data_IF_597994933963
#
_entry.id   IF_597994933963
#
_cell.length_a   1.000
_cell.length_b   1.000
_cell.length_c   1.000
_cell.angle_alpha   90.00
_cell.angle_beta   90.00
_cell.angle_gamma   90.00
#
_symmetry.space_group_name_H-M   'P 1'
#
loop_
_entity.id
_entity.type
_entity.pdbx_description
1 polymer ?
#
# COMPACT_ATOMS: atom_id res chain seq x y z
N UNK A 1 -24.70 9.25 27.85
CA UNK A 1 -23.99 10.59 27.21
C UNK A 1 -23.69 11.23 28.24
N UNK A 2 -22.38 11.79 28.06
CA UNK A 2 -21.91 12.78 28.81
C UNK A 2 -23.11 14.08 28.57
N UNK A 3 -23.06 15.08 29.89
CA UNK A 3 -23.89 16.81 29.36
C UNK A 3 -22.56 17.31 28.57
N UNK A 4 -23.04 18.14 27.68
CA UNK A 4 -21.83 19.15 27.83
C UNK A 4 -21.79 19.69 28.32
N UNK A 5 -20.32 20.32 28.26
CA UNK A 5 -19.30 21.74 28.70
C UNK A 5 -20.08 22.78 28.02
N UNK A 6 -20.20 24.41 28.78
CA UNK A 6 -20.58 25.61 28.61
C UNK A 6 -20.06 26.00 27.38
N UNK A 7 -18.67 25.77 27.09
CA UNK A 7 -18.07 25.77 25.70
C UNK A 7 -18.40 25.19 24.56
N UNK A 8 -18.85 23.69 24.80
CA UNK A 8 -19.55 23.21 24.20
C UNK A 8 -21.11 23.14 23.40
N UNK A 9 -21.70 23.82 24.53
CA UNK A 9 -23.05 24.25 23.78
C UNK A 9 -23.08 25.30 22.93
N UNK A 10 -22.25 26.44 23.95
CA UNK A 10 -21.94 27.36 23.02
C UNK A 10 -21.30 27.45 21.59
N UNK A 11 -20.47 26.29 21.29
CA UNK A 11 -20.09 25.99 19.97
C UNK A 11 -20.97 25.16 19.20
N UNK A 12 -21.88 24.63 20.00
CA UNK A 12 -22.83 23.80 19.39
C UNK A 12 -23.98 24.33 18.38
N UNK A 13 -24.30 25.82 19.48
CA UNK A 13 -25.40 26.77 18.79
C UNK A 13 -24.69 27.62 17.73
N UNK A 14 -23.41 27.74 17.52
CA UNK A 14 -23.08 28.59 16.60
C UNK A 14 -22.52 27.98 15.92
N UNK A 15 -22.47 26.75 15.67
CA UNK A 15 -21.64 25.75 14.78
C UNK A 15 -22.61 25.85 13.24
N UNK A 16 -21.87 26.52 11.73
CA UNK A 16 -22.51 26.01 10.81
C UNK A 16 -22.91 25.18 9.99
N UNK A 17 -21.48 24.39 10.44
CA UNK A 17 -21.58 22.97 9.70
C UNK A 17 -21.79 21.85 10.19
N UNK A 18 -22.02 20.76 9.73
CA UNK A 18 -21.96 19.09 10.16
C UNK A 18 -20.70 18.89 10.45
N UNK A 19 -20.35 18.15 11.68
CA UNK A 19 -19.17 17.73 11.53
C UNK A 19 -18.19 16.38 11.55
N UNK A 20 -19.68 16.02 10.83
CA UNK A 20 -19.64 14.92 9.98
C UNK A 20 -19.27 14.28 8.61
N UNK A 21 -20.35 15.26 8.11
CA UNK A 21 -20.53 15.33 6.27
C UNK A 21 -19.74 16.67 5.80
N UNK A 22 -19.67 17.73 6.70
CA UNK A 22 -18.64 19.32 6.23
C UNK A 22 -19.68 19.82 5.84
N UNK A 23 -21.19 19.54 5.12
CA UNK A 23 -21.85 20.12 4.85
C UNK A 23 -22.44 21.47 5.64
N UNK A 24 -23.26 22.72 5.46
CA UNK A 24 -23.51 23.79 6.21
C UNK A 24 -24.91 22.97 6.65
N UNK A 25 -25.49 23.32 7.88
CA UNK A 25 -27.13 23.55 7.97
C UNK A 25 -27.46 24.13 7.73
N UNK A 26 -29.01 23.90 6.97
CA UNK A 26 -30.22 24.78 6.49
C UNK A 26 -30.16 25.34 7.34
N UNK A 27 -31.36 26.95 7.25
CA UNK A 27 -31.92 28.02 8.48
C UNK A 27 -33.00 27.19 9.34
N UNK A 28 -33.74 25.92 8.79
CA UNK A 28 -34.91 25.55 9.28
C UNK A 28 -34.28 23.93 9.43
N UNK A 29 -32.54 23.71 9.44
CA UNK A 29 -32.61 22.15 9.66
C UNK A 29 -32.57 21.81 11.18
N UNK A 30 -32.57 20.84 11.64
CA UNK A 30 -32.45 20.32 13.14
C UNK A 30 -31.39 20.10 13.29
N UNK A 31 -30.38 20.44 14.16
CA UNK A 31 -28.96 20.17 14.46
C UNK A 31 -29.39 19.28 15.29
N UNK A 32 -28.43 17.72 15.36
CA UNK A 32 -28.45 16.89 16.26
C UNK A 32 -27.30 16.87 17.12
N UNK A 33 -26.61 16.60 18.64
CA UNK A 33 -25.37 16.67 19.47
C UNK A 33 -24.97 14.86 18.97
N UNK A 34 -24.08 14.87 18.00
CA UNK A 34 -23.21 13.69 18.05
C UNK A 34 -22.44 13.32 19.48
N UNK A 35 -22.66 12.00 20.05
CA UNK A 35 -21.58 11.59 21.13
C UNK A 35 -21.61 10.21 20.70
N UNK A 36 -20.00 9.90 21.23
CA UNK A 36 -19.15 8.62 21.33
C UNK A 36 -19.90 7.65 22.19
N UNK A 37 -20.49 6.89 21.62
CA UNK A 37 -21.09 5.92 21.96
C UNK A 37 -20.56 4.52 23.37
N UNK A 38 -19.68 4.80 22.66
CA UNK A 38 -18.16 3.69 23.93
C UNK A 38 -18.02 4.58 25.15
N UNK A 39 -17.54 5.89 24.57
CA UNK A 39 -17.03 7.07 25.83
C UNK A 39 -18.43 7.49 26.23
N UNK A 40 -19.63 8.09 25.86
CA UNK A 40 -20.02 8.90 26.33
C UNK A 40 -20.00 10.23 25.65
N UNK A 41 -18.54 10.55 25.04
CA UNK A 41 -18.04 12.11 24.74
C UNK A 41 -18.83 12.82 23.61
N UNK A 42 -18.67 14.05 23.78
CA UNK A 42 -19.65 15.06 22.75
C UNK A 42 -18.51 15.03 21.97
N UNK A 43 -18.82 14.91 20.17
CA UNK A 43 -18.12 14.68 19.05
C UNK A 43 -18.49 16.13 18.08
N UNK A 44 -19.69 16.60 17.54
CA UNK A 44 -20.20 17.89 17.60
C UNK A 44 -21.54 17.75 17.00
N UNK A 45 -21.79 19.12 16.39
CA UNK A 45 -23.28 19.31 15.25
C UNK A 45 -22.99 18.55 14.55
N UNK A 46 -24.28 17.54 14.56
CA UNK A 46 -24.38 17.08 13.57
C UNK A 46 -26.13 17.09 12.13
N UNK A 47 -26.32 16.45 11.28
CA UNK A 47 -27.41 16.71 10.45
C UNK A 47 -27.89 15.33 11.20
N UNK A 48 -29.59 15.25 11.73
CA UNK A 48 -30.19 14.26 12.10
C UNK A 48 -29.95 13.16 11.47
N UNK A 49 -29.82 12.78 9.68
CA UNK A 49 -29.53 11.98 8.59
C UNK A 49 -28.40 11.54 8.87
N UNK A 50 -27.16 11.84 8.89
CA UNK A 50 -25.88 12.17 9.28
C UNK A 50 -25.58 11.09 11.06
N UNK A 51 -26.27 11.91 11.41
CA UNK A 51 -26.41 11.51 12.85
C UNK A 51 -26.96 10.23 12.81
N UNK A 52 -27.68 9.36 12.17
CA UNK A 52 -28.76 8.83 12.54
C UNK A 52 -27.31 7.11 11.70
N UNK A 53 -27.11 7.37 10.35
CA UNK A 53 -26.12 6.82 9.72
C UNK A 53 -24.68 6.67 10.03
N UNK A 54 -24.53 7.41 11.04
CA UNK A 54 -23.24 7.53 11.57
C UNK A 54 -22.41 6.36 11.93
N UNK A 55 -21.99 5.55 11.19
CA UNK A 55 -21.34 4.15 11.76
C UNK A 55 -20.15 4.16 12.83
N UNK A 56 -20.67 3.80 14.17
CA UNK A 56 -19.14 3.40 15.05
C UNK A 56 -18.59 2.49 14.53
N UNK A 57 -16.84 2.45 14.72
CA UNK A 57 -16.18 1.60 14.38
C UNK A 57 -15.60 0.54 16.19
N UNK A 58 -15.97 -0.08 16.36
CA UNK A 58 -15.12 -0.77 17.82
C UNK A 58 -14.19 -1.68 17.39
N UNK A 59 -13.54 -1.19 16.32
CA UNK A 59 -12.15 -1.82 15.82
C UNK A 59 -11.11 -1.19 16.29
N UNK A 60 -10.28 -1.72 16.66
CA UNK A 60 -8.89 -2.04 17.61
C UNK A 60 -7.60 -2.44 16.63
N UNK A 61 -6.88 -1.63 15.23
CA UNK A 61 -6.38 -2.61 14.26
C UNK A 61 -4.88 -2.85 15.24
N UNK A 62 -4.28 -4.00 14.92
CA UNK A 62 -3.03 -4.73 15.44
C UNK A 62 -2.13 -4.75 14.42
N UNK A 63 -1.01 -4.24 14.65
CA UNK A 63 -0.18 -3.82 12.91
C UNK A 63 1.06 -5.20 13.24
N UNK A 64 1.24 -5.68 12.14
CA UNK A 64 2.27 -6.35 12.41
C UNK A 64 3.70 -5.73 10.88
N UNK A 65 4.50 -6.37 10.57
CA UNK A 65 5.09 -6.07 9.67
C UNK A 65 5.66 -7.58 8.63
N UNK A 66 4.90 -8.18 7.90
CA UNK A 66 4.70 -9.20 6.82
C UNK A 66 4.20 -9.84 7.59
N UNK A 67 2.93 -9.73 8.37
CA UNK A 67 1.91 -10.71 8.72
C UNK A 67 1.86 -11.89 7.90
N UNK A 68 1.12 -11.19 6.84
CA UNK A 68 1.03 -12.40 5.91
C UNK A 68 1.78 -13.43 5.58
N UNK A 69 2.82 -13.46 5.24
CA UNK A 69 4.43 -13.98 4.89
C UNK A 69 4.49 -15.00 5.97
N UNK A 70 4.81 -14.82 7.27
CA UNK A 70 5.13 -15.55 8.48
C UNK A 70 3.71 -15.76 9.52
N UNK A 71 3.56 -14.68 10.19
CA UNK A 71 2.89 -14.88 11.42
C UNK A 71 1.33 -15.31 11.43
N UNK A 72 0.97 -14.70 10.48
CA UNK A 72 -1.05 -14.94 9.86
C UNK A 72 -0.88 -16.73 10.52
N UNK A 73 -0.58 -17.49 10.27
CA UNK A 73 -0.91 -19.38 10.23
C UNK A 73 -0.96 -19.56 11.71
N UNK A 74 0.25 -19.36 12.56
CA UNK A 74 0.34 -19.79 14.03
C UNK A 74 -0.97 -19.00 14.82
N UNK A 75 -0.54 -17.72 14.24
CA UNK A 75 -2.06 -16.68 15.37
C UNK A 75 -3.46 -17.11 15.13
N UNK A 76 -3.65 -17.16 13.98
CA UNK A 76 -4.67 -17.70 13.23
C UNK A 76 -5.94 -18.57 14.08
N UNK A 77 -4.74 -19.74 13.93
CA UNK A 77 -4.65 -21.76 14.48
C UNK A 77 -5.13 -21.33 16.13
N UNK A 78 -4.43 -20.41 16.64
CA UNK A 78 -4.03 -20.13 18.86
C UNK A 78 -5.66 -19.54 18.57
N UNK A 79 -5.22 -18.37 17.81
CA UNK A 79 -6.85 -17.63 18.02
C UNK A 79 -8.36 -18.04 18.00
N UNK A 80 -8.44 -19.01 16.85
CA UNK A 80 -9.48 -19.82 16.73
C UNK A 80 -9.68 -21.00 17.55
N UNK A 81 -8.16 -21.82 18.46
CA UNK A 81 -8.57 -22.91 19.22
C UNK A 81 -8.94 -22.79 20.55
N UNK A 82 -8.51 -21.23 20.92
CA UNK A 82 -8.24 -21.16 22.14
C UNK A 82 -8.49 -20.27 22.84
N UNK A 83 -9.18 -19.28 21.94
CA UNK A 83 -10.17 -17.71 22.50
C UNK A 83 -11.07 -17.82 21.78
N UNK A 84 -12.58 -17.42 23.11
CA UNK A 84 -13.90 -17.01 22.64
C UNK A 84 -13.75 -16.44 21.64
N UNK A 85 -14.87 -16.74 21.29
CA UNK A 85 -15.80 -15.70 19.73
C UNK A 85 -15.08 -15.91 18.30
N UNK A 86 -15.65 -15.49 17.21
CA UNK A 86 -15.46 -15.87 15.86
C UNK A 86 -14.22 -15.05 15.31
N UNK A 87 -13.72 -15.87 14.58
CA UNK A 87 -12.91 -15.00 13.40
C UNK A 87 -13.27 -15.08 12.11
N UNK A 88 -12.91 -13.41 11.32
CA UNK A 88 -13.22 -13.14 9.81
C UNK A 88 -11.56 -13.20 9.49
N UNK A 89 -11.90 -13.82 8.53
CA UNK A 89 -11.00 -14.19 7.78
C UNK A 89 -10.89 -12.99 6.09
N UNK A 90 -10.16 -12.33 5.67
CA UNK A 90 -9.95 -11.93 4.18
C UNK A 90 -8.45 -12.47 3.45
N UNK A 91 -9.12 -13.93 3.36
CA UNK A 91 -8.25 -14.57 2.09
C UNK A 91 -7.74 -13.90 0.98
N UNK A 92 -6.58 -14.31 0.42
CA UNK A 92 -6.18 -14.30 -0.92
C UNK A 92 -6.13 -15.53 -1.60
N UNK A 93 -5.19 -16.59 -0.75
CA UNK A 93 -5.03 -18.00 -0.97
C UNK A 93 -5.08 -18.45 0.08
N UNK A 94 -5.49 -20.11 -0.05
CA UNK A 94 -5.61 -21.09 1.51
C UNK A 94 -4.41 -20.58 2.22
N UNK A 95 -3.48 -20.23 1.99
CA UNK A 95 -1.80 -19.97 3.11
C UNK A 95 -1.44 -18.52 2.87
N UNK A 96 -2.54 -17.51 2.39
CA UNK A 96 -2.28 -16.02 2.37
C UNK A 96 -3.72 -15.83 2.75
N UNK A 97 -3.45 -14.36 3.61
CA UNK A 97 -4.56 -13.84 4.41
C UNK A 97 -3.48 -12.20 3.94
N UNK A 98 -4.90 -11.10 4.05
CA UNK A 98 -4.84 -9.55 3.83
C UNK A 98 -4.79 -9.21 5.03
N UNK A 99 -5.48 -9.94 5.73
CA UNK A 99 -6.10 -9.24 7.24
C UNK A 99 -7.14 -10.59 7.98
N UNK A 100 -7.32 -10.98 9.48
CA UNK A 100 -8.18 -11.20 10.03
C UNK A 100 -8.57 -10.58 10.67
N UNK A 101 -9.78 -10.91 11.70
CA UNK A 101 -10.51 -10.25 12.42
C UNK A 101 -11.00 -11.10 13.73
N UNK A 102 -10.45 -10.63 14.94
CA UNK A 102 -11.23 -11.55 16.05
C UNK A 102 -12.40 -10.64 16.70
N UNK A 103 -13.42 -11.08 16.80
CA UNK A 103 -14.60 -10.99 17.44
C UNK A 103 -14.58 -11.22 18.49
N UNK A 104 -13.93 -10.24 19.87
CA UNK A 104 -14.45 -10.57 21.23
C UNK A 104 -15.65 -10.22 21.55
N UNK A 105 -15.96 -11.25 22.34
CA UNK A 105 -17.71 -11.03 22.55
C UNK A 105 -17.28 -11.50 24.28
N UNK A 106 -17.63 -9.61 25.12
CA UNK A 106 -18.28 -10.23 25.97
C UNK A 106 -19.31 -10.03 26.62
N UNK A 107 -19.60 -11.44 27.78
CA UNK A 107 -20.86 -12.05 27.82
C UNK A 107 -21.57 -10.56 29.30
N UNK A 108 -20.70 -9.85 29.76
CA UNK A 108 -21.38 -8.76 30.42
C UNK A 108 -22.13 -7.38 29.78
N UNK A 109 -23.40 -7.76 30.50
CA UNK A 109 -24.41 -7.24 29.86
C UNK A 109 -24.84 -5.41 29.97
N UNK A 110 -23.42 -4.54 30.26
CA UNK A 110 -23.83 -3.33 30.24
C UNK A 110 -23.41 -2.45 28.92
N UNK A 111 -22.45 -3.22 27.88
CA UNK A 111 -22.06 -2.92 27.04
C UNK A 111 -21.74 -3.60 25.39
N UNK A 112 -23.12 -3.73 24.78
CA UNK A 112 -23.96 -4.79 23.78
C UNK A 112 -22.71 -4.43 22.24
N UNK A 113 -21.46 -3.91 22.53
CA UNK A 113 -20.04 -3.27 21.75
C UNK A 113 -19.32 -4.59 21.55
N UNK A 114 -19.30 -5.43 20.24
CA UNK A 114 -18.52 -6.11 20.15
C UNK A 114 -17.26 -5.86 19.65
N UNK A 115 -16.16 -6.07 19.92
CA UNK A 115 -14.99 -5.52 20.15
C UNK A 115 -14.18 -6.34 18.82
N UNK A 116 -13.68 -5.72 17.80
CA UNK A 116 -13.04 -6.26 16.57
C UNK A 116 -11.52 -5.81 16.67
N UNK A 117 -10.42 -7.43 16.59
CA UNK A 117 -9.00 -6.82 16.84
C UNK A 117 -9.10 -7.30 15.52
N UNK A 118 -8.36 -6.29 14.71
CA UNK A 118 -8.28 -6.49 13.54
C UNK A 118 -6.61 -6.61 13.44
N UNK A 119 -6.13 -7.70 12.37
CA UNK A 119 -4.89 -7.66 12.48
C UNK A 119 -4.55 -7.19 10.93
N UNK A 120 -3.47 -6.20 10.58
CA UNK A 120 -3.21 -5.85 9.15
C UNK A 120 -1.60 -5.64 9.36
N UNK A 121 -1.45 -5.41 8.03
CA UNK A 121 -0.23 -5.90 7.70
C UNK A 121 0.45 -4.65 7.38
N UNK A 122 1.53 -3.83 7.73
CA UNK A 122 2.00 -2.87 7.39
C UNK A 122 3.34 -2.99 6.28
N UNK A 123 3.72 -4.32 5.95
CA UNK A 123 4.09 -4.14 4.65
C UNK A 123 3.18 -4.36 3.35
N UNK A 124 1.78 -3.67 3.70
CA UNK A 124 0.63 -3.54 2.55
C UNK A 124 0.41 -2.01 2.52
N UNK A 125 1.47 -1.34 3.88
CA UNK A 125 1.54 0.07 2.96
C UNK A 125 2.48 1.11 3.21
N UNK A 126 3.80 0.07 3.30
CA UNK A 126 4.90 0.50 3.56
C UNK A 126 6.10 -0.45 3.01
N UNK A 127 6.05 -0.52 1.73
CA UNK A 127 6.90 -2.01 1.43
C UNK A 127 8.00 -2.03 0.97
N UNK A 128 8.54 -1.75 2.31
CA UNK A 128 10.16 -1.88 2.31
C UNK A 128 10.30 -3.08 3.82
N UNK A 129 11.47 -2.86 4.06
CA UNK A 129 11.98 -3.61 5.40
C UNK A 129 11.84 -2.58 6.54
N UNK A 130 11.42 -3.64 7.51
CA UNK A 130 11.53 -2.43 8.50
C UNK A 130 13.02 -1.83 9.07
N UNK A 131 14.43 -2.31 9.14
CA UNK A 131 15.23 -1.70 8.98
C UNK A 131 15.43 -0.40 7.99
N UNK A 132 15.16 -0.36 6.53
CA UNK A 132 15.09 0.66 5.64
C UNK A 132 13.99 1.44 6.04
N UNK A 133 12.86 1.48 6.39
CA UNK A 133 11.68 2.21 6.93
C UNK A 133 12.48 2.97 8.59
N UNK A 134 13.39 2.21 9.23
CA UNK A 134 13.79 2.95 10.40
C UNK A 134 14.85 4.15 10.10
N UNK A 135 15.66 4.04 8.52
CA UNK A 135 16.85 4.35 8.55
C UNK A 135 16.29 5.60 7.92
N UNK A 136 14.63 6.05 7.45
CA UNK A 136 14.19 7.43 7.21
C UNK A 136 13.68 8.05 8.06
N UNK A 137 13.46 7.35 9.37
CA UNK A 137 13.03 8.42 10.76
C UNK A 137 14.12 9.42 11.00
N UNK A 138 13.93 10.23 11.25
CA UNK A 138 14.72 11.04 12.37
C UNK A 138 14.35 10.79 13.25
N UNK A 139 15.79 10.97 14.68
CA UNK A 139 15.33 11.15 15.86
C UNK A 139 14.56 11.44 16.48
N UNK A 140 13.35 12.47 16.31
CA UNK A 140 13.22 13.47 16.64
C UNK A 140 11.71 12.62 16.51
N UNK A 141 11.67 12.11 15.46
CA UNK A 141 10.19 11.11 15.02
C UNK A 141 10.11 10.06 15.94
N UNK A 142 11.13 8.69 16.78
CA UNK A 142 11.05 7.84 17.62
C UNK A 142 10.77 8.62 19.08
N UNK A 143 9.40 8.68 19.29
CA UNK A 143 8.77 9.35 20.07
C UNK A 143 8.42 7.89 21.20
N UNK A 144 7.76 7.34 20.67
CA UNK A 144 7.63 5.98 21.34
C UNK A 144 8.55 5.14 21.67
N UNK A 145 9.61 5.18 21.05
CA UNK A 145 11.20 4.52 21.19
C UNK A 145 11.25 5.18 22.42
N UNK A 146 11.81 6.86 22.39
CA UNK A 146 12.23 8.05 23.48
C UNK A 146 11.51 6.95 24.45
N UNK A 147 10.11 7.01 24.52
CA UNK A 147 9.54 7.41 25.90
C UNK A 147 9.96 6.18 26.55
N UNK A 148 10.03 4.98 26.10
CA UNK A 148 10.28 3.63 26.59
C UNK A 148 11.81 3.51 27.21
N UNK A 149 12.68 3.88 26.48
CA UNK A 149 13.68 3.65 27.31
C UNK A 149 14.55 5.26 27.29
N UNK A 150 13.49 6.07 28.09
CA UNK A 150 13.57 7.57 28.75
C UNK A 150 15.02 7.82 29.40
N UNK A 151 15.34 6.67 30.44
CA UNK A 151 16.33 6.18 31.27
C UNK A 151 18.10 6.17 30.53
N UNK A 152 17.74 6.03 29.19
CA UNK A 152 19.49 5.70 28.91
C UNK A 152 19.44 6.82 28.03
N UNK A 153 21.10 6.74 27.91
CA UNK A 153 21.91 8.12 27.65
C UNK A 153 21.48 8.16 26.30
N UNK A 154 21.72 9.37 25.85
CA UNK A 154 21.88 9.86 24.39
C UNK A 154 22.40 9.14 23.76
N UNK A 155 23.88 8.50 23.88
CA UNK A 155 25.12 7.31 22.97
C UNK A 155 24.17 5.86 23.06
N UNK A 156 23.58 5.40 24.39
CA UNK A 156 22.99 4.33 24.54
C UNK A 156 21.55 4.18 23.42
N UNK A 157 20.84 5.08 23.64
CA UNK A 157 19.65 5.33 22.96
C UNK A 157 19.75 4.96 21.36
N UNK A 158 20.82 5.77 20.63
CA UNK A 158 21.36 5.76 19.47
C UNK A 158 21.87 4.48 18.66
N UNK A 159 22.05 3.54 19.71
CA UNK A 159 22.31 2.04 19.20
C UNK A 159 20.94 1.43 19.14
N UNK A 160 19.77 2.10 19.74
CA UNK A 160 18.59 1.24 19.30
C UNK A 160 17.76 2.17 18.20
N UNK A 161 17.89 2.80 17.78
CA UNK A 161 17.66 3.91 16.72
C UNK A 161 17.40 2.94 15.37
N UNK A 162 18.04 2.24 15.18
CA UNK A 162 18.15 1.16 13.97
C UNK A 162 18.16 -0.32 14.13
N UNK A 163 17.29 -0.89 13.17
CA UNK A 163 17.04 -2.11 13.30
C UNK A 163 18.15 -3.88 13.65
N UNK A 164 18.31 -4.29 14.60
CA UNK A 164 19.12 -4.70 15.41
C UNK A 164 19.28 -6.23 14.53
N UNK A 165 19.97 -6.76 14.85
CA UNK A 165 20.51 -8.40 14.02
C UNK A 165 20.14 -9.60 14.73
N UNK A 166 19.58 -10.63 14.63
CA UNK A 166 19.39 -11.72 15.15
C UNK A 166 19.74 -13.04 14.70
N UNK A 167 20.05 -14.25 15.22
CA UNK A 167 20.96 -15.03 15.04
C UNK A 167 19.46 -16.74 14.82
N UNK A 168 18.67 -16.27 14.01
CA UNK A 168 17.33 -17.18 13.96
C UNK A 168 17.45 -18.73 13.50
N UNK A 169 18.47 -19.02 12.65
CA UNK A 169 19.10 -20.27 12.28
C UNK A 169 20.24 -20.80 13.20
N UNK A 170 20.92 -20.42 14.13
CA UNK A 170 21.63 -20.65 15.74
C UNK A 170 20.26 -20.73 16.59
N UNK A 171 19.28 -20.11 16.78
CA UNK A 171 18.42 -20.44 17.98
C UNK A 171 17.02 -21.50 17.56
N UNK A 172 17.60 -22.70 17.85
CA UNK A 172 16.73 -23.69 16.89
C UNK A 172 15.94 -24.45 17.97
N UNK A 173 16.61 -24.14 19.53
CA UNK A 173 16.14 -24.55 20.74
C UNK A 173 15.90 -23.43 21.84
N UNK A 174 14.53 -23.68 22.82
CA UNK A 174 15.04 -22.35 23.97
C UNK A 174 15.61 -22.52 24.79
N UNK A 175 17.01 -23.66 24.66
CA UNK A 175 18.23 -23.71 25.83
C UNK A 175 19.04 -23.11 25.50
N UNK A 176 19.07 -22.68 24.09
CA UNK A 176 20.30 -21.28 23.25
C UNK A 176 19.92 -19.81 24.04
N UNK A 177 18.40 -20.16 23.97
CA UNK A 177 18.58 -18.38 25.16
C UNK A 177 19.31 -18.42 26.49
N UNK A 178 19.99 -19.60 26.77
CA UNK A 178 20.52 -18.98 28.30
C UNK A 178 22.14 -19.38 27.90
N UNK A 179 22.11 -19.25 26.31
CA UNK A 179 23.75 -19.19 26.02
C UNK A 179 24.54 -18.03 26.98
N UNK A 180 25.28 -17.82 27.36
CA UNK A 180 25.87 -16.25 27.94
C UNK A 180 26.77 -15.73 27.60
N UNK A 181 27.02 -16.00 25.81
CA UNK A 181 27.74 -14.79 25.14
C UNK A 181 26.70 -15.09 23.56
N UNK A 182 27.47 -14.00 22.73
CA UNK A 182 27.13 -13.53 21.51
C UNK A 182 27.69 -14.73 20.33
N UNK A 183 26.48 -15.09 19.91
CA UNK A 183 27.39 -16.83 19.16
C UNK A 183 27.95 -16.15 17.89
N UNK A 184 28.92 -16.49 17.62
CA UNK A 184 29.83 -16.04 16.37
C UNK A 184 29.50 -15.52 15.15
N UNK A 185 29.98 -14.79 14.20
CA UNK A 185 29.36 -14.33 12.95
C UNK A 185 28.62 -15.29 12.02
N UNK A 186 29.40 -16.19 11.91
CA UNK A 186 29.23 -16.78 10.95
C UNK A 186 27.73 -17.89 11.61
N UNK A 187 27.40 -17.93 12.76
CA UNK A 187 26.12 -18.19 12.96
C UNK A 187 25.41 -17.34 12.90
N UNK A 188 25.07 -16.11 12.42
CA UNK A 188 24.24 -15.66 11.90
C UNK A 188 23.53 -15.55 10.22
N UNK A 189 24.68 -16.48 10.10
CA UNK A 189 23.86 -16.84 8.44
C UNK A 189 22.53 -17.26 8.16
N UNK A 190 22.16 -16.75 7.08
CA UNK A 190 20.48 -16.87 6.43
C UNK A 190 20.60 -17.53 5.60
N UNK A 191 19.93 -18.81 5.64
CA UNK A 191 19.36 -19.49 4.72
C UNK A 191 18.74 -18.51 3.45
N UNK A 192 17.64 -17.52 3.93
CA UNK A 192 17.19 -16.53 3.31
C UNK A 192 17.88 -15.83 1.84
N UNK A 193 19.27 -15.50 2.59
CA UNK A 193 20.00 -14.30 1.94
C UNK A 193 21.11 -15.33 1.07
N UNK A 194 20.97 -16.39 1.99
CA UNK A 194 22.64 -17.45 1.32
C UNK A 194 24.10 -16.31 1.81
N UNK A 195 23.87 -15.72 2.87
CA UNK A 195 24.87 -14.62 3.42
C UNK A 195 25.24 -14.87 4.95
N UNK A 196 26.11 -14.62 5.49
CA UNK A 196 26.55 -14.39 7.01
C UNK A 196 26.20 -12.82 6.74
N UNK A 197 25.90 -11.77 8.35
CA UNK A 197 25.72 -10.38 8.22
C UNK A 197 27.16 -10.03 7.68
N UNK A 198 26.92 -8.32 7.92
CA UNK A 198 28.33 -8.05 7.61
C UNK A 198 29.06 -7.37 8.82
N UNK A 199 30.25 -7.41 8.84
CA UNK A 199 31.11 -6.91 9.90
C UNK A 199 31.19 -5.55 10.42
N UNK A 200 30.25 -5.10 9.66
CA UNK A 200 29.92 -3.76 10.91
C UNK A 200 28.30 -4.14 11.41
N UNK A 201 27.68 -4.58 11.32
CA UNK A 201 26.44 -5.27 11.80
C UNK A 201 26.38 -6.10 12.72
N UNK A 202 27.46 -7.13 13.02
CA UNK A 202 28.31 -7.54 14.23
C UNK A 202 29.01 -6.91 15.18
N UNK A 203 29.35 -6.44 14.24
CA UNK A 203 30.27 -5.10 15.72
C UNK A 203 29.46 -4.16 16.27
N UNK A 204 28.05 -3.94 15.98
CA UNK A 204 26.79 -3.55 16.33
C UNK A 204 26.41 -4.35 17.08
N UNK A 205 26.03 -5.73 17.09
CA UNK A 205 25.49 -6.28 18.07
C UNK A 205 26.28 -6.74 19.21
N UNK A 206 27.65 -6.81 18.88
CA UNK A 206 29.18 -7.03 20.16
C UNK A 206 28.42 -5.43 20.82
N UNK A 207 28.21 -4.43 20.84
CA UNK A 207 28.63 -3.21 21.10
C UNK A 207 26.95 -3.41 21.88
N UNK A 208 25.74 -3.83 21.10
CA UNK A 208 24.70 -3.60 22.18
C UNK A 208 24.87 -4.73 23.35
N UNK A 209 25.24 -5.87 23.02
CA UNK A 209 25.78 -7.09 24.29
C UNK A 209 26.58 -6.38 25.16
N UNK A 210 27.46 -5.44 24.74
CA UNK A 210 28.48 -4.99 26.15
C UNK A 210 28.06 -4.03 26.58
N UNK A 211 27.05 -2.95 25.78
CA UNK A 211 27.04 -1.24 26.55
C UNK A 211 25.84 -1.95 27.70
N UNK A 212 24.35 -2.87 27.10
CA UNK A 212 23.25 -3.09 27.98
C UNK A 212 23.86 -4.14 28.57
N UNK A 213 24.82 -4.37 29.01
CA UNK A 213 25.47 -5.62 29.99
C UNK A 213 24.66 -6.91 30.35
N UNK A 214 24.38 -7.35 28.57
CA UNK A 214 23.62 -8.69 28.66
C UNK A 214 23.83 -9.74 28.71
N UNK A 215 23.45 -10.71 29.69
CA UNK A 215 24.58 -12.06 30.26
C UNK A 215 24.12 -12.84 29.52
N UNK A 216 22.65 -13.08 28.89
CA UNK A 216 22.26 -14.37 27.78
C UNK A 216 21.56 -13.99 26.95
N UNK A 217 21.20 -14.82 25.49
CA UNK A 217 20.86 -14.97 24.14
C UNK A 217 19.44 -14.40 24.38
N UNK A 218 18.56 -14.88 25.37
CA UNK A 218 17.01 -14.59 26.05
C UNK A 218 17.59 -12.96 26.22
N UNK A 219 18.21 -12.71 26.83
CA UNK A 219 17.91 -10.76 27.07
C UNK A 219 18.39 -10.24 25.93
N UNK A 220 19.35 -10.71 25.21
CA UNK A 220 19.55 -10.37 23.64
C UNK A 220 18.47 -9.97 23.13
N UNK A 221 17.65 -11.53 22.95
CA UNK A 221 16.37 -11.64 21.94
C UNK A 221 15.23 -10.68 22.55
N UNK A 222 14.69 -10.48 23.92
CA UNK A 222 13.80 -9.38 24.40
C UNK A 222 14.08 -8.35 24.09
N UNK A 223 15.76 -7.67 23.95
CA UNK A 223 15.80 -6.33 23.62
C UNK A 223 15.62 -5.93 22.52
N UNK A 224 16.36 -7.05 21.35
CA UNK A 224 15.76 -7.17 19.86
C UNK A 224 14.15 -6.97 19.85
N UNK A 225 13.48 -7.82 20.15
CA UNK A 225 12.35 -7.53 19.47
C UNK A 225 11.47 -6.51 20.34
N UNK A 226 11.58 -6.05 21.37
CA UNK A 226 11.06 -5.01 21.83
C UNK A 226 11.56 -3.85 21.12
N UNK A 227 12.74 -3.66 20.93
CA UNK A 227 13.17 -2.63 19.59
C UNK A 227 12.44 -2.30 18.34
N UNK A 228 12.39 -3.94 17.59
CA UNK A 228 11.99 -4.03 16.23
C UNK A 228 10.27 -3.84 17.04
N UNK A 229 9.47 -3.72 18.02
CA UNK A 229 8.34 -3.41 18.15
C UNK A 229 7.91 -2.21 18.00
N UNK A 230 8.98 -1.58 18.81
CA UNK A 230 8.57 -0.04 19.14
C UNK A 230 9.16 0.62 17.99
N UNK A 231 10.33 0.62 17.11
CA UNK A 231 10.82 0.88 15.75
C UNK A 231 9.35 0.83 14.61
N UNK A 232 8.69 -0.12 15.02
CA UNK A 232 7.70 -0.37 14.06
C UNK A 232 6.28 0.37 14.07
N UNK A 233 6.11 0.43 15.77
CA UNK A 233 5.15 1.52 16.60
C UNK A 233 5.44 2.98 15.85
N UNK A 234 6.71 3.43 15.98
CA UNK A 234 7.12 5.11 16.02
C UNK A 234 6.79 4.70 13.86
N UNK A 235 7.23 4.14 13.51
CA UNK A 235 7.31 4.17 11.52
C UNK A 235 5.79 4.31 11.64
N UNK A 236 4.62 3.65 11.96
CA UNK A 236 3.44 3.24 11.99
C UNK A 236 2.65 4.65 12.02
N UNK A 237 2.96 4.91 12.96
CA UNK A 237 2.40 6.37 13.54
C UNK A 237 2.85 7.63 12.99
N UNK A 238 4.45 7.60 12.48
CA UNK A 238 4.46 8.71 11.77
C UNK A 238 3.80 8.47 10.35
N UNK A 239 3.33 7.40 10.04
CA UNK A 239 3.32 7.12 8.58
C UNK A 239 1.20 8.20 9.14
N UNK A 240 0.72 7.46 10.18
CA UNK A 240 -0.50 7.87 10.35
C UNK A 240 -0.56 8.90 10.35
N UNK A 241 0.22 9.71 11.42
CA UNK A 241 0.15 11.43 11.41
C UNK A 241 -0.02 11.81 10.05
N UNK A 242 0.85 11.78 8.55
CA UNK A 242 0.99 12.15 7.58
C UNK A 242 -0.21 12.14 6.79
N UNK A 243 -0.86 10.71 6.98
CA UNK A 243 -2.30 10.18 6.10
C UNK A 243 -3.17 10.79 6.37
N UNK A 244 -3.49 11.34 8.05
CA UNK A 244 -4.57 11.91 8.49
C UNK A 244 -4.55 13.61 8.15
N UNK A 245 -2.59 14.22 8.01
CA UNK A 245 -2.93 15.31 7.50
C UNK A 245 -2.99 15.71 6.72
N UNK A 246 -2.43 14.90 5.18
CA UNK A 246 -2.62 15.13 3.83
C UNK A 246 -3.99 14.33 3.32
N UNK A 247 -4.77 13.81 3.97
CA UNK A 247 -5.89 13.17 3.06
C UNK A 247 -7.44 13.58 4.53
N UNK A 248 -6.90 13.51 5.45
CA UNK A 248 -8.00 13.51 6.63
C UNK A 248 -8.49 12.05 6.55
N UNK A 249 -7.67 11.38 6.47
CA UNK A 249 -8.20 9.42 6.71
C UNK A 249 -7.16 9.03 7.37
N UNK A 250 -7.63 8.46 8.13
CA UNK A 250 -6.47 7.32 9.07
C UNK A 250 -6.74 5.89 8.31
N UNK A 251 -5.59 5.42 7.90
CA UNK A 251 -5.21 4.30 7.11
C UNK A 251 -5.39 2.98 8.06
N UNK A 252 -5.11 2.98 9.56
CA UNK A 252 -5.42 2.12 10.44
C UNK A 252 -6.73 1.27 10.36
N UNK A 253 -7.51 1.88 9.62
CA UNK A 253 -8.97 1.37 9.01
C UNK A 253 -8.97 0.78 8.34
N UNK A 254 -8.02 1.26 7.30
CA UNK A 254 -7.86 0.20 6.00
C UNK A 254 -7.33 -1.07 6.16
N UNK A 255 -7.26 -2.04 5.06
CA UNK A 255 -6.59 -3.34 5.22
C UNK A 255 -5.27 -3.10 4.19
N UNK A 256 -5.25 -2.36 3.05
CA UNK A 256 -3.99 -1.81 2.06
C UNK A 256 -4.02 -0.34 1.58
N UNK A 257 -2.95 0.10 1.54
CA UNK A 257 -3.17 1.54 0.95
C UNK A 257 -3.44 1.34 -0.45
N UNK A 258 -3.70 0.58 -1.29
CA UNK A 258 -4.58 0.91 -2.33
C UNK A 258 -5.85 1.18 -1.93
N UNK A 259 -6.60 -0.09 -1.17
CA UNK A 259 -7.89 0.80 -0.29
C UNK A 259 -7.80 2.28 0.11
N UNK A 260 -6.96 2.35 1.15
CA UNK A 260 -6.67 3.81 1.51
C UNK A 260 -6.69 5.66 0.28
N UNK A 261 -5.72 4.85 -0.67
CA UNK A 261 -5.36 5.61 -1.81
C UNK A 261 -6.75 5.97 -2.56
N UNK A 262 -7.52 5.01 -2.58
CA UNK A 262 -8.82 5.12 -3.43
C UNK A 262 -9.67 5.78 -2.92
N UNK A 263 -9.68 5.84 -0.86
CA UNK A 263 -10.94 6.66 -0.61
C UNK A 263 -10.52 8.23 -0.52
N UNK A 264 -9.30 8.15 -0.20
CA UNK A 264 -8.58 9.66 -0.40
C UNK A 264 -9.11 10.30 -1.26
N UNK A 265 -8.59 9.50 -3.12
CA UNK A 265 -9.27 9.83 -4.00
C UNK A 265 -10.19 10.35 -4.12
N UNK A 266 -11.63 9.76 -3.75
CA UNK A 266 -12.90 9.95 -3.70
C UNK A 266 -12.98 10.74 -2.59
N UNK A 267 -12.92 11.36 -1.83
CA UNK A 267 -12.74 12.15 -0.54
C UNK A 267 -12.50 13.75 -1.06
N UNK A 268 -11.72 13.53 -1.56
CA UNK A 268 -10.53 14.38 -2.32
C UNK A 268 -11.35 15.18 -3.24
N UNK A 269 -11.65 14.12 -4.47
CA UNK A 269 -12.31 15.02 -6.00
C UNK A 269 -13.68 14.84 -5.42
N UNK A 270 -15.23 14.46 -4.99
CA UNK A 270 -15.90 13.86 -4.50
C UNK A 270 -16.81 13.56 -5.57
N UNK A 271 -16.38 12.79 -6.55
CA UNK A 271 -16.39 12.19 -7.94
C UNK A 271 -17.45 10.97 -7.32
N UNK A 272 -18.46 10.68 -8.26
CA UNK A 272 -19.17 9.81 -8.22
C UNK A 272 -18.96 9.26 -9.45
N UNK A 273 -18.68 7.42 -9.41
CA UNK A 273 -18.31 6.63 -10.79
C UNK A 273 -19.30 5.86 -10.63
N UNK A 274 -20.11 6.09 -12.11
CA UNK A 274 -21.10 4.67 -12.27
C UNK A 274 -20.12 3.57 -12.18
N UNK A 275 -21.56 2.33 -11.92
CA UNK A 275 -20.94 1.12 -11.78
C UNK A 275 -21.40 0.66 -13.12
N UNK A 276 -20.60 0.15 -14.01
CA UNK A 276 -20.75 -0.78 -15.48
C UNK A 276 -22.00 -2.24 -14.96
N UNK A 277 -23.32 -2.27 -15.10
CA UNK A 277 -24.24 -2.95 -14.87
C UNK A 277 -24.26 -4.01 -16.36
N UNK A 278 -23.77 -3.67 -17.22
CA UNK A 278 -24.37 -4.32 -18.77
C UNK A 278 -22.77 -5.29 -18.89
N UNK A 279 -22.89 -6.65 -18.64
CA UNK A 279 -21.75 -7.56 -18.94
C UNK A 279 -21.84 -7.45 -20.66
N UNK A 280 -21.94 -7.16 -21.66
CA UNK A 280 -21.10 -6.71 -22.64
C UNK A 280 -20.34 -5.80 -22.24
N UNK A 281 -20.44 -4.53 -21.96
CA UNK A 281 -19.40 -3.62 -22.02
C UNK A 281 -18.77 -3.82 -21.01
N UNK A 282 -18.70 -4.17 -20.17
CA UNK A 282 -17.84 -5.03 -18.73
C UNK A 282 -16.79 -5.96 -19.72
N UNK A 283 -16.85 -7.31 -20.87
CA UNK A 283 -16.20 -7.65 -21.31
C UNK A 283 -15.84 -7.39 -22.45
N UNK A 284 -16.39 -5.68 -23.35
CA UNK A 284 -16.04 -5.53 -23.98
C UNK A 284 -14.27 -4.29 -23.55
N UNK A 285 -14.39 -3.11 -22.15
CA UNK A 285 -13.32 -3.03 -21.67
C UNK A 285 -12.51 -3.74 -21.39
N UNK A 286 -12.66 -5.24 -20.65
CA UNK A 286 -11.84 -5.81 -20.06
C UNK A 286 -10.49 -6.61 -20.80
N UNK A 287 -11.26 -6.64 -22.28
CA UNK A 287 -10.55 -6.93 -23.48
C UNK A 287 -9.37 -6.10 -23.95
N UNK A 288 -10.17 -4.62 -24.21
CA UNK A 288 -9.32 -3.49 -24.10
C UNK A 288 -8.23 -3.15 -22.86
N UNK A 289 -8.26 -4.15 -21.68
CA UNK A 289 -7.31 -3.64 -20.83
C UNK A 289 -5.53 -4.36 -21.00
N UNK A 290 -4.79 -3.64 -21.40
CA UNK A 290 -3.11 -3.84 -21.38
C UNK A 290 -2.67 -3.46 -20.33
N UNK A 291 -1.26 -4.31 -19.96
CA UNK A 291 -0.35 -4.02 -18.74
C UNK A 291 0.64 -3.46 -19.38
N UNK A 292 1.49 -2.81 -18.89
CA UNK A 292 3.47 -2.22 -19.12
C UNK A 292 4.00 -2.81 -20.24
N UNK A 293 4.49 -2.55 -21.23
CA UNK A 293 4.71 -2.87 -22.10
C UNK A 293 6.13 -3.13 -21.95
N UNK A 294 6.61 -4.37 -22.24
CA UNK A 294 8.06 -4.80 -22.08
C UNK A 294 8.32 -5.02 -23.49
N UNK A 295 9.67 -4.87 -23.79
CA UNK A 295 10.34 -5.18 -25.56
C UNK A 295 11.55 -4.66 -24.93
N UNK A 296 12.17 -6.25 -25.70
CA UNK A 296 13.98 -5.68 -26.17
C UNK A 296 14.31 -5.89 -27.24
N UNK A 297 14.57 -4.74 -28.15
CA UNK A 297 14.68 -4.19 -29.71
C UNK A 297 15.62 -5.11 -29.94
N UNK A 298 17.12 -4.82 -29.24
CA UNK A 298 18.42 -5.45 -29.38
C UNK A 298 18.61 -6.18 -28.31
N UNK A 299 18.89 -7.45 -28.41
CA UNK A 299 19.39 -8.63 -27.53
C UNK A 299 20.67 -8.03 -26.62
N UNK A 300 21.94 -7.64 -27.12
CA UNK A 300 22.67 -6.85 -26.32
C UNK A 300 23.66 -5.97 -26.73
N UNK A 301 23.58 -4.91 -26.15
CA UNK A 301 24.19 -3.45 -26.24
C UNK A 301 25.11 -3.18 -25.27
N UNK A 302 26.77 -2.88 -25.73
CA UNK A 302 27.68 -2.40 -24.84
C UNK A 302 28.22 -1.13 -25.23
N UNK A 303 28.49 -0.42 -24.28
CA UNK A 303 28.67 0.85 -24.23
C UNK A 303 30.52 1.01 -24.48
N UNK A 304 30.77 1.40 -25.58
CA UNK A 304 32.56 1.67 -25.89
C UNK A 304 32.64 3.04 -25.85
N UNK A 305 33.15 3.51 -24.51
CA UNK A 305 33.83 4.56 -24.39
C UNK A 305 34.59 5.13 -23.25
N UNK A 306 35.30 6.26 -23.00
CA UNK A 306 36.59 6.57 -22.52
C UNK A 306 36.14 6.77 -20.59
N UNK A 307 35.11 6.60 -20.41
CA UNK A 307 34.96 6.32 -19.07
C UNK A 307 35.07 4.69 -18.24
N UNK A 308 35.01 3.81 -19.39
CA UNK A 308 34.58 1.94 -18.93
C UNK A 308 36.18 1.84 -19.45
N UNK A 309 36.18 0.55 -17.99
CA UNK A 309 37.49 -0.24 -17.70
C UNK A 309 37.30 -0.79 -19.04
N UNK A 310 36.04 -1.11 -19.70
CA UNK A 310 36.73 -2.35 -20.92
C UNK A 310 37.09 -1.31 -21.83
N UNK A 311 37.42 -0.05 -22.19
CA UNK A 311 37.25 0.76 -23.39
C UNK A 311 38.36 0.30 -23.95
N UNK A 312 37.86 0.46 -25.69
CA UNK A 312 38.37 -0.22 -26.85
C UNK A 312 38.66 1.13 -27.43
N UNK A 313 40.00 1.79 -28.01
CA UNK A 313 40.35 3.06 -28.46
C UNK A 313 40.01 2.77 -30.11
N UNK A 314 40.03 1.52 -30.58
CA UNK A 314 39.93 1.17 -32.17
C UNK A 314 38.88 1.07 -32.53
N UNK A 315 37.51 0.74 -32.03
CA UNK A 315 36.57 0.72 -32.08
C UNK A 315 35.71 2.34 -31.70
N UNK A 316 34.69 2.45 -32.79
CA UNK A 316 33.68 3.44 -32.59
C UNK A 316 33.39 3.89 -31.18
N UNK A 317 33.52 5.30 -30.56
CA UNK A 317 32.65 5.83 -29.20
C UNK A 317 31.27 5.20 -29.62
N UNK A 318 30.85 4.65 -28.50
CA UNK A 318 29.29 4.81 -28.17
C UNK A 318 28.91 4.86 -26.75
N UNK A 319 27.49 4.87 -26.66
CA UNK A 319 27.19 5.90 -25.10
C UNK A 319 25.77 4.74 -25.20
N UNK A 320 25.33 4.26 -23.48
CA UNK A 320 24.07 3.70 -23.54
C UNK A 320 22.97 5.32 -22.78
N UNK A 321 22.15 5.50 -22.77
CA UNK A 321 21.84 6.65 -21.81
C UNK A 321 20.00 5.88 -21.64
N UNK A 322 19.90 6.40 -20.27
CA UNK A 322 18.56 5.11 -20.09
C UNK A 322 17.92 6.75 -19.50
N UNK A 323 16.48 6.47 -20.25
CA UNK A 323 15.61 7.63 -19.99
C UNK A 323 14.03 7.06 -19.28
N UNK A 324 13.53 7.43 -17.99
CA UNK A 324 12.76 7.42 -17.68
C UNK A 324 11.78 8.55 -17.53
N UNK A 325 10.16 8.08 -17.07
CA UNK A 325 9.13 9.18 -17.20
C UNK A 325 8.79 9.02 -15.85
N UNK A 326 8.94 10.50 -15.17
CA UNK A 326 8.64 10.94 -13.84
C UNK A 326 6.62 10.48 -13.75
N UNK A 327 6.70 9.53 -12.77
CA UNK A 327 5.12 9.29 -12.70
C UNK A 327 4.02 9.25 -13.62
N UNK A 328 4.65 8.29 -14.87
CA UNK A 328 3.74 7.60 -16.01
C UNK A 328 1.93 7.64 -15.80
N UNK A 329 2.07 6.66 -14.86
CA UNK A 329 0.55 6.81 -14.72
C UNK A 329 0.06 7.65 -13.93
N UNK A 330 0.57 8.48 -13.09
CA UNK A 330 0.03 9.64 -12.47
C UNK A 330 -0.47 11.02 -13.61
N UNK A 331 0.98 11.13 -14.40
CA UNK A 331 0.47 11.72 -15.79
C UNK A 331 -0.61 11.40 -16.51
N UNK A 332 -0.94 10.31 -16.94
CA UNK A 332 -1.92 9.59 -17.38
C UNK A 332 -3.02 9.50 -17.01
N UNK A 333 -3.19 9.25 -15.38
CA UNK A 333 -4.40 9.44 -14.80
C UNK A 333 -4.95 11.28 -14.25
N UNK A 334 -4.02 12.00 -15.06
CA UNK A 334 -4.40 13.86 -14.59
C UNK A 334 -5.30 14.09 -16.14
N UNK A 335 -5.18 13.21 -17.06
CA UNK A 335 -6.00 13.56 -18.37
C UNK A 335 -7.56 12.93 -18.16
N UNK A 336 -8.43 13.87 -19.25
CA UNK A 336 -9.43 13.19 -19.19
C UNK A 336 -9.80 11.81 -18.95
N UNK A 337 -10.66 11.12 -18.33
CA UNK A 337 -11.14 9.96 -17.79
C UNK A 337 -12.57 9.61 -17.72
N UNK A 338 -12.96 8.64 -18.52
CA UNK A 338 -14.56 8.06 -18.74
C UNK A 338 -14.62 7.96 -16.67
N UNK A 339 -15.89 8.26 -16.92
CA UNK A 339 -16.28 8.17 -15.01
C UNK A 339 -17.67 7.59 -15.17
N UNK A 340 -18.94 7.98 -15.99
CA UNK A 340 -19.99 7.88 -15.97
C UNK A 340 -20.62 8.10 -17.39
N UNK A 341 -22.15 7.99 -17.70
CA UNK A 341 -22.50 8.08 -18.55
C UNK A 341 -22.39 7.08 -19.67
N UNK A 342 -22.20 5.83 -19.12
CA UNK A 342 -21.51 4.92 -19.97
C UNK A 342 -22.82 3.95 -20.65
N UNK A 343 -22.93 4.44 -22.58
CA UNK A 343 -23.82 4.11 -23.54
C UNK A 343 -23.44 3.66 -24.89
N UNK A 344 -23.90 2.11 -25.30
CA UNK A 344 -23.87 1.94 -26.66
C UNK A 344 -24.32 2.74 -27.48
N UNK A 345 -22.93 2.78 -28.49
CA UNK A 345 -23.93 4.05 -29.76
C UNK A 345 -23.70 2.78 -31.01
N UNK A 346 -25.23 3.49 -31.38
CA UNK A 346 -26.15 2.63 -32.03
C UNK A 346 -25.52 2.44 -33.61
N UNK A 347 -25.36 3.86 -33.73
CA UNK A 347 -24.60 3.85 -35.30
C UNK A 347 -23.88 4.67 -35.35
N UNK A 348 -22.87 3.80 -36.00
CA UNK A 348 -21.24 4.31 -36.25
C UNK A 348 -20.81 4.51 -37.54
N UNK A 349 -21.63 4.77 -38.83
CA UNK A 349 -21.77 4.38 -40.10
C UNK A 349 -20.91 6.07 -40.19
N UNK A 350 -21.29 6.72 -39.56
CA UNK A 350 -20.37 8.36 -39.88
C UNK A 350 -19.29 8.76 -38.75
N UNK A 351 -18.96 7.78 -38.02
CA UNK A 351 -17.77 8.17 -37.30
C UNK A 351 -17.04 8.70 -37.53
N UNK A 352 -16.57 9.75 -37.45
CA UNK A 352 -15.12 10.34 -37.44
C UNK A 352 -14.66 10.82 -36.39
N UNK A 353 -13.57 9.85 -35.90
CA UNK A 353 -12.65 9.84 -34.63
C UNK A 353 -11.73 11.13 -34.86
N UNK A 354 -11.29 12.19 -35.79
CA UNK A 354 -10.85 13.12 -36.22
C UNK A 354 -11.81 14.47 -35.90
N UNK A 355 -12.70 13.91 -35.75
CA UNK A 355 -13.57 15.20 -35.52
C UNK A 355 -13.90 15.69 -34.19
N UNK A 356 -13.21 14.53 -32.81
CA UNK A 356 -13.70 14.78 -31.42
C UNK A 356 -12.21 15.40 -30.67
N UNK A 357 -12.62 16.13 -30.10
CA UNK A 357 -11.38 16.93 -29.37
C UNK A 357 -10.87 16.17 -28.00
N UNK A 358 -9.57 15.60 -28.29
CA UNK A 358 -8.72 15.24 -27.03
C UNK A 358 -9.54 15.71 -25.71
N UNK A 359 -10.02 16.74 -25.58
CA UNK A 359 -10.81 16.85 -24.22
C UNK A 359 -11.98 17.33 -24.41
N UNK A 360 -12.91 16.54 -25.16
CA UNK A 360 -14.05 16.27 -25.24
C UNK A 360 -14.33 16.13 -23.86
N UNK A 361 -16.20 16.30 -23.75
CA UNK A 361 -17.01 15.71 -22.39
C UNK A 361 -17.26 14.60 -23.03
N UNK A 362 -17.12 13.74 -24.02
CA UNK A 362 -17.77 12.84 -24.48
C UNK A 362 -16.48 12.11 -25.27
N UNK A 363 -15.93 10.78 -24.77
CA UNK A 363 -15.13 10.07 -25.26
C UNK A 363 -15.56 8.59 -25.45
N UNK A 364 -14.77 8.15 -26.49
CA UNK A 364 -15.27 6.70 -26.81
C UNK A 364 -14.30 6.00 -26.88
N UNK A 365 -14.53 4.45 -26.68
CA UNK A 365 -13.53 3.48 -26.70
C UNK A 365 -14.18 2.70 -28.03
N UNK A 366 -13.36 2.17 -29.08
CA UNK A 366 -13.84 1.74 -30.28
C UNK A 366 -13.26 0.32 -30.22
N UNK A 367 -14.30 -0.62 -31.13
CA UNK A 367 -13.73 -1.94 -31.42
C UNK A 367 -13.33 -1.88 -33.08
N UNK A 368 -11.81 -1.82 -33.71
CA UNK A 368 -11.53 -1.49 -35.34
C UNK A 368 -10.68 -2.76 -35.27
N UNK A 369 -10.67 -2.67 -37.07
CA UNK A 369 -9.66 -3.19 -37.87
C UNK A 369 -8.69 -2.13 -37.81
N UNK A 370 -7.14 -2.67 -37.70
CA UNK A 370 -5.92 -2.29 -37.92
C UNK A 370 -4.68 -2.38 -38.83
N UNK A 371 -4.98 -1.77 -40.63
CA UNK A 371 -3.89 -2.23 -41.00
C UNK A 371 -2.67 -1.99 -40.71
N UNK A 372 -1.93 -2.73 -40.82
CA UNK A 372 0.22 -1.94 -40.22
C UNK A 372 0.76 -1.89 -41.80
N UNK A 373 0.69 -1.18 -42.47
CA UNK A 373 1.43 -1.11 -43.75
C UNK A 373 2.85 -1.41 -43.92
N UNK A 374 3.63 -2.09 -44.15
CA UNK A 374 4.66 -2.50 -44.56
C UNK A 374 5.52 -0.90 -44.65
N UNK A 375 5.33 -0.58 -45.30
CA UNK A 375 6.49 1.16 -45.58
C UNK A 375 6.79 1.75 -43.66
N UNK A 376 5.77 0.94 -42.68
CA UNK A 376 5.80 1.50 -41.63
C UNK A 376 7.06 0.24 -41.01
N UNK A 377 7.01 -0.42 -41.39
CA UNK A 377 7.71 -1.72 -40.64
C UNK A 377 9.43 -1.21 -40.30
N UNK A 378 9.92 -0.88 -40.83
CA UNK A 378 11.75 -0.50 -40.40
C UNK A 378 11.61 0.45 -39.39
N UNK A 379 10.19 1.62 -39.60
CA UNK A 379 10.66 2.96 -38.75
C UNK A 379 9.67 2.46 -37.15
N UNK A 380 9.33 1.32 -37.06
CA UNK A 380 8.27 0.79 -36.19
C UNK A 380 9.08 -0.40 -35.21
N UNK A 381 10.04 -1.26 -35.88
CA UNK A 381 10.57 -2.38 -35.78
C UNK A 381 11.34 -2.38 -34.62
N UNK A 382 11.30 -1.60 -33.56
CA UNK A 382 11.76 -1.43 -32.42
C UNK A 382 10.97 -1.06 -31.40
N UNK A 383 9.70 -0.37 -31.78
CA UNK A 383 8.35 -0.16 -30.95
C UNK A 383 7.01 0.33 -31.74
N UNK A 384 6.81 -1.28 -32.19
CA UNK A 384 5.36 -1.35 -33.11
C UNK A 384 3.92 -0.81 -31.71
N UNK A 385 3.63 -0.16 -32.83
CA UNK A 385 2.05 0.45 -31.96
C UNK A 385 1.11 -1.07 -31.83
N UNK A 386 0.03 -0.76 -30.78
CA UNK A 386 -1.09 -1.47 -31.01
C UNK A 386 -1.00 -3.01 -30.01
N UNK A 387 -0.16 -2.87 -28.66
CA UNK A 387 0.10 -4.05 -28.60
C UNK A 387 -0.96 -4.70 -28.29
N UNK A 388 -0.76 -6.50 -28.46
CA UNK A 388 -2.32 -7.43 -27.87
C UNK A 388 -1.26 -8.51 -26.93
N UNK A 389 -2.77 -8.87 -26.64
CA UNK A 389 -2.26 -9.86 -25.56
C UNK A 389 -2.66 -11.35 -26.50
N UNK A 390 -1.25 -11.96 -26.54
CA UNK A 390 -1.42 -13.22 -27.83
C UNK A 390 0.32 -13.84 -27.08
N UNK A 391 -0.14 -15.48 -27.31
CA UNK A 391 0.67 -16.49 -26.67
C UNK A 391 2.12 -16.63 -27.82
N UNK A 392 3.29 -16.02 -27.69
CA UNK A 392 4.62 -16.46 -28.53
C UNK A 392 4.47 -17.95 -29.08
N UNK A 393 4.97 -18.06 -29.82
CA UNK A 393 5.79 -19.54 -30.93
C UNK A 393 5.71 -20.27 -30.08
N UNK A 394 5.38 -21.63 -29.48
CA UNK A 394 5.49 -22.52 -28.49
C UNK A 394 5.53 -22.15 -27.41
N UNK A 395 4.84 -21.08 -26.82
CA UNK A 395 4.88 -20.67 -25.34
C UNK A 395 3.27 -21.14 -24.80
N UNK A 396 2.81 -21.42 -23.73
CA UNK A 396 1.83 -21.74 -23.68
C UNK A 396 1.33 -20.39 -22.54
N UNK A 397 1.88 -19.51 -22.41
CA UNK A 397 1.40 -18.01 -21.52
C UNK A 397 1.44 -17.19 -22.53
N UNK A 398 0.36 -16.21 -22.35
CA UNK A 398 0.11 -15.13 -22.74
C UNK A 398 0.73 -13.68 -22.51
N UNK A 399 1.29 -13.34 -23.27
CA UNK A 399 2.11 -11.68 -23.29
C UNK A 399 1.52 -10.95 -24.31
N UNK A 400 1.98 -10.10 -23.50
CA UNK A 400 1.54 -8.31 -24.05
C UNK A 400 2.79 -8.55 -25.16
N UNK A 401 2.33 -8.83 -26.70
CA UNK A 401 3.53 -7.97 -28.03
C UNK A 401 3.20 -7.41 -28.60
N UNK A 402 4.12 -6.33 -28.87
CA UNK A 402 4.36 -5.61 -29.88
C UNK A 402 4.54 -6.36 -31.11
N UNK A 403 3.84 -6.32 -32.31
CA UNK A 403 3.53 -7.01 -34.09
C UNK A 403 3.63 -5.70 -35.03
N UNK A 404 4.10 -6.16 -35.72
CA UNK A 404 3.58 -5.26 -37.55
C UNK A 404 2.64 -6.07 -38.40
N UNK A 405 2.01 -6.48 -37.32
CA UNK A 405 1.15 -7.36 -38.01
C UNK A 405 -0.54 -6.46 -38.17
N UNK A 406 -1.52 -6.75 -39.13
CA UNK A 406 -2.46 -5.87 -38.79
C UNK A 406 -3.08 -6.56 -37.47
N UNK A 407 -4.49 -5.88 -37.04
CA UNK A 407 -5.30 -6.05 -35.52
C UNK A 407 -6.54 -6.66 -35.77
N UNK A 408 -7.01 -7.11 -35.72
CA UNK A 408 -8.43 -7.53 -35.32
C UNK A 408 -9.51 -7.10 -34.28
N UNK A 409 -10.66 -6.45 -34.35
CA UNK A 409 -11.33 -6.41 -33.40
C UNK A 409 -10.43 -5.54 -32.06
N UNK A 410 -9.76 -4.94 -32.53
CA UNK A 410 -9.09 -4.09 -31.16
C UNK A 410 -9.60 -3.24 -30.78
N UNK A 411 -9.23 -3.54 -29.42
CA UNK A 411 -10.01 -2.23 -28.42
C UNK A 411 -9.66 -1.06 -28.48
N UNK A 412 -9.89 0.13 -28.62
CA UNK A 412 -9.05 1.20 -28.17
C UNK A 412 -9.89 2.86 -27.73
N UNK A 413 -8.97 3.37 -26.58
CA UNK A 413 -9.61 4.68 -27.02
C UNK A 413 -9.49 5.44 -27.74
N UNK A 414 -10.38 6.50 -28.24
CA UNK A 414 -10.20 7.26 -29.59
C UNK A 414 -9.19 7.88 -29.76
N UNK A 415 -8.65 8.68 -28.42
CA UNK A 415 -7.77 9.17 -28.67
C UNK A 415 -6.27 8.49 -28.94
N UNK A 416 -5.85 7.30 -28.57
CA UNK A 416 -4.94 6.83 -29.28
C UNK A 416 -5.14 6.81 -30.96
N UNK A 417 -5.86 6.84 -31.88
CA UNK A 417 -6.40 6.92 -33.03
C UNK A 417 -6.00 7.99 -33.78
N UNK A 418 -6.09 9.37 -33.15
CA UNK A 418 -5.59 10.69 -33.30
C UNK A 418 -3.90 10.80 -33.68
#
# INVERSE_FOLDING_TARGET
>A
MENLTREQEVAYHSATHCHICEEPFAQDETRVRDHCHLTGRYRGPAHSNCNLNYKESYTIPIVFHNLSGYDSHFIIKELASNFKGTIELLPITKEKYISFTKNVNEADAVFRNYVKLRFIDSLRFLSSSLDKLASFLSKDKLKILRSEFSNLSIEDFDLLTRKGVFSYEYVDCVEKLQDTRLPPRESFYSSLTGDTISDSDYAHAENIWQRFAIQTLGEYSDLYLKTDVLLLADIFENFRDSCITSYGLNEAYYYTLPGFTWDAMLKHTRINFELLTDIDMVMFIERGIRGGLSQCSNRYASANNKYMESYDPSKPSSYLTYFDVNNLYGWAMSQPLPYADFQWVDDVSNFDVNAIAPDSSTGYILEVDLEYPQHLHDAHTDLPFCPMRDKSPGKRQDKLLATLYDKERYVIHYRNLQ
#
